data_IF_154684578094
#
_entry.id   IF_154684578094
#
_cell.length_a   1.000
_cell.length_b   1.000
_cell.length_c   1.000
_cell.angle_alpha   90.00
_cell.angle_beta   90.00
_cell.angle_gamma   90.00
#
_symmetry.space_group_name_H-M   'P 1'
#
loop_
_entity.id
_entity.type
_entity.pdbx_description
1 polymer ?
#
# COMPACT_ATOMS: atom_id res chain seq x y z
N UNK A 1 -10.97 12.38 12.36
CA UNK A 1 -11.34 11.00 12.24
C UNK A 1 -10.24 10.56 10.99
N UNK A 2 -9.57 9.68 11.60
CA UNK A 2 -8.03 8.92 11.15
C UNK A 2 -8.31 8.11 9.88
N UNK A 3 -7.74 8.44 8.93
CA UNK A 3 -7.67 7.46 7.17
C UNK A 3 -7.30 6.40 7.42
N UNK A 4 -7.54 5.20 7.98
CA UNK A 4 -7.12 3.72 7.51
C UNK A 4 -6.85 3.72 6.23
N UNK A 5 -5.34 3.21 6.23
CA UNK A 5 -4.49 2.66 5.02
C UNK A 5 -3.75 4.10 3.98
N UNK A 6 -3.81 5.42 4.85
CA UNK A 6 -3.17 6.32 4.30
C UNK A 6 -2.15 6.83 4.94
N UNK A 7 -1.43 8.35 5.15
CA UNK A 7 -0.92 8.82 5.75
C UNK A 7 -1.68 10.10 6.42
N UNK A 8 -1.76 10.23 8.02
CA UNK A 8 -2.53 11.16 8.98
C UNK A 8 -1.42 11.90 9.53
N UNK A 9 -1.81 13.14 9.81
CA UNK A 9 -1.09 13.94 10.68
C UNK A 9 -1.91 13.94 11.88
N UNK A 10 -1.27 13.39 13.05
CA UNK A 10 -2.13 13.29 14.34
C UNK A 10 -1.11 14.09 15.27
N UNK A 11 -1.82 14.35 16.35
CA UNK A 11 -1.18 14.81 17.17
C UNK A 11 -0.97 13.72 18.58
N UNK A 12 0.13 13.82 19.27
CA UNK A 12 0.45 12.80 20.22
C UNK A 12 -0.59 13.56 21.86
N UNK A 13 -0.94 12.71 22.31
CA UNK A 13 -2.16 13.48 23.23
C UNK A 13 -1.74 12.80 24.70
N UNK A 14 -0.33 11.79 24.62
CA UNK A 14 -0.19 10.80 25.90
C UNK A 14 0.91 10.06 25.74
N UNK A 15 1.86 9.92 26.90
CA UNK A 15 2.93 9.33 26.55
C UNK A 15 2.54 7.87 27.59
N UNK A 16 3.89 6.43 27.11
CA UNK A 16 2.94 5.33 27.65
C UNK A 16 4.35 4.54 27.67
N UNK A 17 4.85 3.77 28.04
CA UNK A 17 5.79 2.90 28.56
C UNK A 17 6.37 2.05 27.19
N UNK A 18 5.25 1.72 26.26
CA UNK A 18 5.90 1.01 25.32
C UNK A 18 5.23 2.11 24.14
N UNK A 19 5.06 2.97 23.92
CA UNK A 19 5.20 3.98 23.20
C UNK A 19 3.98 5.63 23.39
N UNK A 20 3.72 6.27 22.21
CA UNK A 20 2.46 6.98 22.27
C UNK A 20 1.61 7.07 21.91
N UNK A 21 0.00 7.78 22.82
CA UNK A 21 -1.19 7.20 22.01
C UNK A 21 -1.29 8.55 21.30
N UNK A 22 -2.24 8.45 20.01
CA UNK A 22 -2.28 9.49 19.27
C UNK A 22 -4.06 10.08 19.19
N UNK A 23 -4.15 11.65 18.82
CA UNK A 23 -5.51 11.68 18.47
C UNK A 23 -6.06 11.00 17.26
N UNK A 24 -6.80 9.60 17.78
CA UNK A 24 -8.00 9.53 16.40
C UNK A 24 -9.43 9.93 16.06
N UNK A 25 -9.56 11.33 16.75
CA UNK A 25 -10.83 11.37 16.93
C UNK A 25 -11.99 10.64 17.37
N UNK A 26 -12.83 10.57 16.34
CA UNK A 26 -13.79 9.60 17.01
C UNK A 26 -13.28 8.35 16.61
N UNK A 27 -12.52 7.72 16.39
CA UNK A 27 -11.63 6.37 16.01
C UNK A 27 -11.03 6.18 17.68
N UNK A 28 -10.73 7.37 18.44
CA UNK A 28 -10.23 7.00 20.27
C UNK A 28 -8.91 7.10 18.98
N UNK A 29 -8.23 6.93 20.70
CA UNK A 29 -6.90 7.18 21.44
C UNK A 29 -5.92 6.10 19.94
N UNK A 30 -5.42 5.96 19.27
CA UNK A 30 -4.24 5.05 17.89
C UNK A 30 -2.99 4.99 19.17
N UNK A 31 -2.37 4.09 18.88
CA UNK A 31 -1.09 3.87 19.77
C UNK A 31 0.06 3.93 18.03
N UNK A 32 0.91 4.52 18.73
CA UNK A 32 2.26 4.35 18.30
C UNK A 32 3.67 3.82 18.86
N UNK A 33 3.36 2.44 18.50
CA UNK A 33 4.87 1.78 19.23
C UNK A 33 5.90 2.67 19.05
N UNK A 34 6.69 2.19 20.46
CA UNK A 34 8.03 2.62 20.26
C UNK A 34 9.09 2.82 19.33
N UNK A 35 9.08 1.73 18.64
CA UNK A 35 9.61 0.57 17.84
C UNK A 35 9.48 1.74 16.70
N UNK A 36 8.11 2.11 16.21
CA UNK A 36 7.55 2.87 15.38
C UNK A 36 7.77 4.35 15.14
N UNK A 37 8.33 4.44 16.38
CA UNK A 37 8.46 6.16 16.51
C UNK A 37 9.59 6.27 15.53
N UNK A 38 9.91 8.07 15.07
CA UNK A 38 10.83 8.53 14.35
C UNK A 38 12.14 8.53 15.58
N UNK A 39 13.15 8.30 15.03
CA UNK A 39 14.56 8.01 16.13
C UNK A 39 15.37 9.33 16.25
N UNK A 40 14.77 9.92 15.40
CA UNK A 40 16.20 11.29 15.34
C UNK A 40 15.22 13.12 16.27
N UNK A 41 13.46 12.58 16.19
CA UNK A 41 13.01 13.64 16.57
C UNK A 41 12.29 13.27 17.82
N UNK A 42 12.12 14.35 19.04
CA UNK A 42 11.84 14.16 20.23
C UNK A 42 10.03 14.05 20.23
N UNK A 43 9.40 13.56 20.54
CA UNK A 43 8.01 13.10 20.52
C UNK A 43 7.31 13.52 22.08
N UNK A 44 7.10 14.84 21.79
CA UNK A 44 6.43 15.42 23.41
C UNK A 44 4.91 15.77 23.08
N UNK A 45 4.44 15.17 24.13
CA UNK A 45 2.91 15.32 24.16
C UNK A 45 2.60 16.98 23.99
N UNK A 46 1.53 16.83 22.67
CA UNK A 46 1.20 17.81 22.15
C UNK A 46 1.78 18.19 20.30
N UNK A 47 2.91 17.58 20.62
CA UNK A 47 3.75 17.25 19.07
C UNK A 47 2.56 16.51 18.16
N UNK A 48 2.57 17.14 16.73
CA UNK A 48 2.00 16.26 15.38
C UNK A 48 3.43 15.57 14.74
N UNK A 49 2.79 14.08 14.26
CA UNK A 49 3.36 13.44 13.73
C UNK A 49 2.48 13.20 12.48
N UNK A 50 3.32 12.74 11.31
CA UNK A 50 2.76 12.25 9.80
C UNK A 50 3.19 10.84 10.56
N UNK A 51 2.04 10.14 10.08
CA UNK A 51 1.86 8.70 10.46
C UNK A 51 1.23 7.66 9.60
N UNK A 52 1.10 6.72 9.45
CA UNK A 52 0.35 5.54 8.73
C UNK A 52 -0.27 5.29 9.64
N UNK A 53 -1.61 4.87 9.30
CA UNK A 53 -2.83 4.45 10.16
C UNK A 53 -3.29 2.83 9.51
N UNK A 54 -3.04 1.73 10.15
CA UNK A 54 -3.85 0.51 9.60
C UNK A 54 -4.08 -0.02 10.87
N UNK A 55 -4.50 -1.70 10.56
CA UNK A 55 -4.70 -2.73 11.24
C UNK A 55 -4.10 -3.39 11.98
N UNK A 56 -3.27 -3.68 13.18
CA UNK A 56 -2.26 -4.67 13.51
C UNK A 56 -2.86 -5.98 13.69
N UNK A 57 -2.55 -7.54 14.17
CA UNK A 57 -3.00 -8.60 13.98
C UNK A 57 -4.15 -9.07 14.83
N UNK A 58 -4.68 -8.09 15.53
CA UNK A 58 -5.79 -8.29 16.65
C UNK A 58 -6.87 -7.65 16.33
N UNK A 59 -6.88 -6.80 14.69
CA UNK A 59 -7.62 -5.55 14.20
C UNK A 59 -7.71 -4.69 14.85
N UNK A 60 -6.48 -4.52 15.88
CA UNK A 60 -6.62 -2.61 16.71
C UNK A 60 -5.99 -1.72 15.62
N UNK A 61 -7.09 -0.65 15.90
CA UNK A 61 -6.00 0.69 15.02
C UNK A 61 -4.59 0.81 15.54
N UNK A 62 -3.62 0.97 15.09
CA UNK A 62 -2.57 0.67 15.18
C UNK A 62 -1.38 2.21 13.90
N UNK A 63 -0.72 3.08 14.34
CA UNK A 63 0.28 3.87 13.48
C UNK A 63 1.26 3.92 13.47
N UNK A 64 2.36 3.87 12.27
CA UNK A 64 3.76 3.92 11.98
C UNK A 64 4.16 5.21 11.31
N UNK A 65 5.24 5.41 12.04
CA UNK A 65 6.14 6.66 11.22
C UNK A 65 6.83 6.27 9.81
N UNK A 66 6.70 5.09 9.74
CA UNK A 66 7.40 4.13 8.48
C UNK A 66 6.24 4.79 7.13
N UNK A 67 6.84 4.82 6.00
CA UNK A 67 6.49 4.78 4.38
C UNK A 67 6.26 3.94 4.02
N UNK A 68 4.79 2.59 3.85
CA UNK A 68 4.62 2.28 3.07
C UNK A 68 4.92 2.34 1.77
N UNK A 69 5.37 1.15 0.53
CA UNK A 69 5.24 1.07 -0.66
C UNK A 69 3.79 1.45 -1.24
N UNK A 70 2.93 1.05 -0.31
CA UNK A 70 1.93 1.44 -1.16
C UNK A 70 0.34 2.04 0.16
N UNK A 71 -0.30 2.45 -0.23
CA UNK A 71 -1.42 2.85 0.21
C UNK A 71 -2.72 2.71 -0.06
N UNK A 72 -3.66 2.32 0.61
CA UNK A 72 -5.09 2.32 -0.33
C UNK A 72 -5.08 3.38 -1.25
N UNK A 73 -5.88 2.64 -2.55
CA UNK A 73 -5.85 3.13 -3.57
C UNK A 73 -4.98 3.50 -4.86
N UNK A 74 -3.73 2.45 -4.44
CA UNK A 74 -2.54 2.84 -5.31
C UNK A 74 -2.62 1.87 -5.48
N UNK A 75 -1.09 1.91 -6.65
CA UNK A 75 -0.81 0.42 -7.40
C UNK A 75 0.77 0.61 -7.12
N UNK A 76 1.19 -0.66 -6.56
CA UNK A 76 2.82 -1.07 -6.46
C UNK A 76 2.87 -2.44 -6.78
N UNK A 77 4.51 -2.46 -7.28
CA UNK A 77 5.05 -4.13 -7.45
C UNK A 77 6.25 -4.41 -6.22
N UNK A 78 4.94 -5.19 -5.40
CA UNK A 78 5.73 -5.83 -4.11
C UNK A 78 6.32 -7.53 -4.09
N UNK A 79 7.16 -7.86 -3.01
CA UNK A 79 7.80 -8.69 -3.40
C UNK A 79 6.60 -9.33 -2.39
N UNK A 80 6.77 -10.65 -2.95
CA UNK A 80 6.35 -12.11 -2.33
C UNK A 80 7.45 -12.89 -1.14
N UNK A 81 6.94 -12.77 0.03
CA UNK A 81 8.06 -13.18 1.65
C UNK A 81 7.70 -14.33 2.00
N UNK A 82 6.27 -14.46 1.78
CA UNK A 82 5.58 -15.68 2.28
C UNK A 82 4.44 -16.58 1.68
N UNK A 83 3.88 -18.10 1.77
CA UNK A 83 2.57 -18.41 0.99
C UNK A 83 2.35 -19.04 1.92
N UNK A 84 0.65 -19.30 2.33
CA UNK A 84 0.38 -20.19 3.01
C UNK A 84 -1.40 -20.42 2.59
N UNK A 85 -2.00 -20.84 3.47
CA UNK A 85 -3.30 -21.54 2.79
C UNK A 85 -4.37 -20.46 2.24
N UNK A 86 -4.23 -19.23 2.88
CA UNK A 86 -5.37 -17.95 2.66
C UNK A 86 -4.97 -17.31 1.01
N UNK A 87 -3.48 -16.87 1.31
CA UNK A 87 -3.02 -16.68 0.19
C UNK A 87 -1.29 -16.25 0.23
N UNK A 88 -0.90 -15.27 -0.22
CA UNK A 88 0.67 -14.55 -0.38
C UNK A 88 0.70 -13.49 0.46
N UNK A 89 1.68 -13.48 1.22
CA UNK A 89 1.76 -12.00 1.94
C UNK A 89 3.27 -11.07 1.26
N UNK A 90 2.87 -10.40 1.11
CA UNK A 90 3.93 -9.11 0.13
C UNK A 90 4.52 -8.19 1.38
N UNK A 91 5.59 -8.46 0.91
CA UNK A 91 6.91 -7.19 1.63
C UNK A 91 6.23 -5.19 1.34
N UNK A 92 5.12 -4.70 2.16
CA UNK A 92 4.85 -3.48 1.60
C UNK A 92 5.57 -2.05 2.62
N UNK A 93 6.94 -2.30 3.31
CA UNK A 93 7.51 -2.09 4.08
C UNK A 93 7.21 -1.41 5.59
N UNK A 94 5.98 -2.35 5.97
CA UNK A 94 5.38 -2.41 7.54
C UNK A 94 6.21 -3.81 8.24
N UNK A 95 6.05 -3.60 9.30
CA UNK A 95 6.27 -5.20 10.12
C UNK A 95 4.84 -5.94 10.15
N UNK A 96 4.13 -5.84 9.70
CA UNK A 96 2.99 -6.78 9.45
C UNK A 96 3.03 -6.79 7.89
N UNK A 97 2.85 -7.99 7.10
CA UNK A 97 2.98 -8.20 5.62
C UNK A 97 1.02 -7.81 4.88
N UNK A 98 1.72 -7.30 3.62
CA UNK A 98 0.31 -7.16 3.09
C UNK A 98 -0.26 -8.36 2.52
N UNK A 99 -1.36 -8.84 2.96
CA UNK A 99 -2.16 -9.98 2.46
C UNK A 99 -2.52 -9.98 1.03
N UNK A 100 -2.41 -10.93 0.17
CA UNK A 100 -3.05 -10.78 -1.19
C UNK A 100 -3.72 -12.61 -1.00
N UNK A 101 -5.06 -12.62 -0.64
CA UNK A 101 -6.11 -13.54 -0.91
C UNK A 101 -5.55 -14.70 -2.25
N UNK A 102 -5.60 -16.24 -2.56
CA UNK A 102 -5.25 -16.59 -3.46
C UNK A 102 -6.53 -16.79 -4.52
N UNK A 103 -7.59 -16.00 -4.13
CA UNK A 103 -8.95 -15.95 -4.69
C UNK A 103 -8.22 -14.58 -6.14
N UNK A 104 -7.67 -13.74 -5.51
CA UNK A 104 -7.44 -12.08 -6.01
C UNK A 104 -6.53 -12.62 -6.72
N UNK A 105 -5.54 -13.53 -6.73
CA UNK A 105 -4.25 -14.11 -7.46
C UNK A 105 -4.76 -13.93 -8.91
N UNK A 106 -3.76 -13.44 -10.04
CA UNK A 106 -3.68 -13.24 -11.71
C UNK A 106 -3.20 -14.77 -12.46
N UNK A 107 -2.20 -14.73 -11.50
CA UNK A 107 -1.40 -16.43 -11.82
C UNK A 107 -0.59 -16.73 -10.43
N UNK A 108 -0.19 -18.14 -10.72
CA UNK A 108 0.65 -18.66 -9.36
C UNK A 108 1.91 -17.90 -9.50
N UNK A 109 2.34 -17.74 -8.11
CA UNK A 109 3.32 -16.93 -7.48
C UNK A 109 4.13 -17.86 -7.03
N UNK A 110 5.55 -17.43 -6.42
CA UNK A 110 6.84 -18.15 -5.89
C UNK A 110 6.97 -16.93 -4.63
N UNK A 111 7.53 -17.28 -3.41
CA UNK A 111 8.26 -16.59 -2.70
C UNK A 111 9.41 -15.86 -3.33
N UNK A 112 9.75 -14.82 -3.44
CA UNK A 112 10.91 -13.92 -3.95
C UNK A 112 10.12 -13.26 -5.25
N UNK A 113 9.05 -13.50 -5.87
CA UNK A 113 8.49 -13.02 -7.38
C UNK A 113 8.07 -12.15 -6.83
N UNK A 114 7.89 -10.74 -7.54
CA UNK A 114 7.37 -9.28 -8.00
C UNK A 114 5.85 -9.72 -8.61
N UNK A 115 4.87 -8.85 -7.57
CA UNK A 115 3.80 -8.83 -8.31
C UNK A 115 2.91 -7.69 -8.29
N UNK A 116 2.48 -6.86 -9.24
CA UNK A 116 1.93 -5.28 -8.64
C UNK A 116 0.49 -5.76 -8.80
N UNK A 117 0.09 -5.09 -7.82
CA UNK A 117 -0.85 -5.36 -6.96
C UNK A 117 -1.84 -3.79 -6.56
N UNK A 118 -3.18 -3.68 -6.59
CA UNK A 118 -3.64 -2.61 -5.94
C UNK A 118 -3.81 -2.98 -4.14
N UNK A 119 -4.24 -1.92 -3.21
CA UNK A 119 -4.35 -1.92 -2.04
C UNK A 119 -5.74 -1.53 -2.27
N UNK A 120 -6.30 -2.38 -1.02
CA UNK A 120 -7.70 -1.97 -1.14
C UNK A 120 -8.24 -2.01 0.15
N UNK A 121 -9.37 -1.50 1.12
CA UNK A 121 -10.40 -2.33 2.28
C UNK A 121 -10.92 -3.07 1.65
N UNK A 122 -10.85 -4.33 2.19
CA UNK A 122 -11.56 -5.46 2.28
C UNK A 122 -12.90 -5.11 2.77
N UNK A 123 -14.06 -4.81 2.74
CA UNK A 123 -15.12 -4.55 3.17
C UNK A 123 -16.04 -5.80 4.65
N UNK A 124 -15.34 -6.57 4.58
CA UNK A 124 -16.12 -7.52 5.17
C UNK A 124 -15.19 -7.77 6.35
N UNK A 125 -14.23 -7.51 6.17
CA UNK A 125 -12.78 -7.84 7.29
C UNK A 125 -12.12 -6.01 7.48
N UNK A 126 -12.33 -5.08 6.97
CA UNK A 126 -12.22 -4.04 7.18
C UNK A 126 -10.82 -3.67 7.56
N UNK A 127 -10.02 -4.66 6.52
CA UNK A 127 -8.48 -4.83 6.68
C UNK A 127 -7.85 -4.39 5.19
N UNK A 128 -6.94 -3.89 4.86
CA UNK A 128 -5.99 -3.88 3.93
C UNK A 128 -5.67 -5.08 3.54
N UNK A 129 -5.81 -5.09 2.01
CA UNK A 129 -5.71 -6.14 1.42
C UNK A 129 -5.53 -5.56 0.15
N UNK A 130 -4.70 -6.58 -0.41
CA UNK A 130 -3.94 -6.43 -2.11
C UNK A 130 -4.71 -7.23 -2.60
N UNK A 131 -4.77 -7.31 -4.34
CA UNK A 131 -5.34 -7.68 -5.50
C UNK A 131 -4.56 -7.60 -6.35
N UNK A 132 -4.22 -8.66 -7.44
CA UNK A 132 -3.62 -8.78 -8.31
C UNK A 132 -4.45 -8.43 -10.15
N UNK A 133 -5.74 -7.95 -9.20
CA UNK A 133 -7.36 -8.23 -10.51
C UNK A 133 -7.27 -6.79 -10.62
N UNK A 134 -6.76 -6.45 -11.55
CA UNK A 134 -6.13 -4.71 -11.50
C UNK A 134 -7.05 -3.93 -12.47
N UNK A 135 -7.77 -4.61 -13.60
CA UNK A 135 -8.84 -3.95 -14.29
C UNK A 135 -10.05 -3.31 -13.65
N UNK A 136 -10.29 -3.75 -12.38
CA UNK A 136 -11.30 -3.43 -11.56
C UNK A 136 -10.98 -2.12 -11.14
N UNK A 137 -9.98 -1.96 -10.98
CA UNK A 137 -9.77 -0.31 -10.34
C UNK A 137 -8.55 0.59 -11.52
N UNK A 138 -8.75 0.30 -12.31
CA UNK A 138 -8.18 1.37 -13.78
C UNK A 138 -9.00 1.86 -14.38
N UNK A 139 -9.16 3.28 -15.13
CA UNK A 139 -9.78 3.87 -15.61
C UNK A 139 -10.41 2.85 -16.73
N UNK A 140 -11.07 3.37 -17.51
CA UNK A 140 -12.23 2.69 -18.39
C UNK A 140 -12.22 3.76 -19.26
N UNK A 141 -12.38 4.99 -18.88
CA UNK A 141 -12.45 6.27 -19.71
C UNK A 141 -11.24 6.22 -21.12
N UNK A 142 -11.53 6.41 -21.91
CA UNK A 142 -9.60 6.92 -23.24
C UNK A 142 -9.30 8.08 -22.66
N UNK A 143 -8.19 7.35 -22.38
CA UNK A 143 -7.02 8.86 -21.80
C UNK A 143 -6.59 9.63 -22.81
N UNK A 144 -5.92 10.56 -22.37
CA UNK A 144 -6.48 11.85 -23.01
C UNK A 144 -5.01 12.26 -23.19
N UNK A 145 -3.86 11.64 -22.82
CA UNK A 145 -2.56 11.86 -23.10
C UNK A 145 -1.83 12.73 -24.31
N UNK A 146 -1.08 13.45 -24.41
CA UNK A 146 -0.58 14.19 -25.40
C UNK A 146 1.18 13.38 -26.00
N UNK A 147 1.38 13.87 -27.17
CA UNK A 147 2.70 13.13 -27.24
C UNK A 147 3.62 14.24 -27.04
N UNK A 148 4.58 13.58 -26.37
CA UNK A 148 5.68 15.12 -25.51
C UNK A 148 5.38 14.70 -23.88
N UNK A 149 3.87 14.49 -23.25
CA UNK A 149 3.90 14.72 -22.30
C UNK A 149 4.19 13.74 -21.12
N UNK A 150 5.01 13.71 -19.92
CA UNK A 150 5.69 12.82 -19.07
C UNK A 150 4.59 12.80 -18.50
N UNK A 151 5.09 11.08 -18.09
CA UNK A 151 3.62 10.22 -17.24
C UNK A 151 4.37 9.33 -16.49
N UNK A 152 3.92 8.63 -15.47
CA UNK A 152 4.56 7.99 -14.61
C UNK A 152 4.41 6.61 -15.31
N UNK A 153 5.01 5.78 -15.26
CA UNK A 153 4.60 4.35 -15.71
C UNK A 153 4.88 3.30 -14.37
N UNK A 154 4.24 2.50 -14.47
CA UNK A 154 4.39 0.39 -13.38
C UNK A 154 4.36 -0.05 -14.48
N UNK A 155 5.55 -0.87 -14.70
CA UNK A 155 5.66 -1.92 -15.18
C UNK A 155 4.68 -2.99 -15.20
N UNK A 156 4.03 -3.57 -15.55
CA UNK A 156 3.09 -5.08 -14.87
C UNK A 156 3.45 -6.13 -15.65
N UNK A 157 3.43 -6.29 -16.74
CA UNK A 157 4.13 -7.50 -17.51
C UNK A 157 4.41 -7.72 -18.90
N UNK A 158 5.28 -8.51 -18.97
CA UNK A 158 6.15 -8.36 -20.80
C UNK A 158 4.61 -8.61 -21.68
N UNK A 159 4.69 -8.55 -22.81
CA UNK A 159 3.55 -9.03 -23.83
C UNK A 159 4.50 -9.11 -25.05
N UNK A 160 3.72 -9.86 -26.27
CA UNK A 160 4.40 -9.94 -27.56
C UNK A 160 4.38 -8.75 -27.89
N UNK A 161 4.52 -7.83 -27.85
CA UNK A 161 4.60 -6.25 -28.65
C UNK A 161 5.69 -5.17 -27.68
N UNK A 162 5.93 -5.72 -26.56
CA UNK A 162 6.87 -4.96 -25.32
C UNK A 162 5.94 -5.48 -24.10
N UNK A 163 5.71 -3.84 -23.43
CA UNK A 163 5.39 -4.33 -22.08
C UNK A 163 4.08 -3.27 -21.39
N UNK A 164 3.09 -4.15 -20.77
CA UNK A 164 1.51 -3.58 -20.52
C UNK A 164 2.42 -2.82 -19.23
N UNK A 165 1.83 -1.56 -18.82
CA UNK A 165 2.33 -0.42 -18.36
C UNK A 165 0.11 0.47 -17.50
N UNK A 166 0.77 0.55 -16.58
CA UNK A 166 -0.19 1.43 -15.97
C UNK A 166 0.32 2.95 -15.57
N UNK A 167 0.09 3.49 -16.35
CA UNK A 167 0.24 5.06 -16.29
C UNK A 167 -0.44 6.10 -15.48
N UNK A 168 0.75 6.61 -14.55
CA UNK A 168 -0.22 7.62 -13.99
C UNK A 168 -1.00 6.84 -12.72
N UNK A 169 -1.17 5.89 -12.60
CA UNK A 169 -1.97 5.07 -11.46
C UNK A 169 -3.52 4.85 -12.32
N UNK A 170 -3.95 4.65 -13.34
CA UNK A 170 -4.99 5.59 -14.05
C UNK A 170 -5.57 4.29 -15.03
N UNK A 171 -4.79 4.41 -16.19
CA UNK A 171 -4.76 3.93 -17.40
C UNK A 171 -3.76 2.91 -17.78
N UNK A 172 -4.16 1.63 -18.29
CA UNK A 172 -3.65 0.69 -19.58
C UNK A 172 -2.45 1.48 -20.02
N UNK A 173 -1.63 0.97 -20.51
CA UNK A 173 -0.65 1.29 -21.80
C UNK A 173 0.63 0.04 -21.93
N UNK A 174 0.68 0.19 -23.26
CA UNK A 174 1.53 -0.38 -23.59
C UNK A 174 2.69 -0.05 -24.26
N UNK A 175 4.11 -0.14 -23.69
CA UNK A 175 5.23 0.58 -23.88
C UNK A 175 6.19 -0.31 -25.26
N UNK A 176 6.21 0.16 -26.23
CA UNK A 176 6.50 -0.85 -27.53
C UNK A 176 7.65 -1.54 -27.45
N UNK A 177 8.23 -2.18 -27.20
CA UNK A 177 9.99 -2.68 -27.52
C UNK A 177 9.72 -2.78 -29.25
N UNK A 178 10.71 -2.07 -29.63
CA UNK A 178 11.40 -1.66 -31.05
C UNK A 178 12.47 -2.08 -30.39
N UNK A 179 12.40 -3.29 -31.01
CA UNK A 179 13.54 -4.75 -31.25
C UNK A 179 13.53 -4.37 -32.83
N UNK A 180 14.32 -3.90 -33.40
CA UNK A 180 14.96 -3.99 -34.73
C UNK A 180 15.21 -4.64 -35.23
N UNK A 181 14.47 -6.25 -36.11
CA UNK A 181 15.34 -7.20 -36.73
C UNK A 181 16.32 -6.75 -37.69
#
# INVERSE_FOLDING_TARGET
MALIGDMNTLQIIRQADFGVYLDGGPDGDILLPRREMPKDEPCEDEDWLNVFVYLDSEDRIIATTRKPKVKVGEFASLKVVDINRIGLFLDWGLNKDLLLPHSEEKRPLQEGDYCVVYAYIDQRTKRITATARLDRYLDLTPATYTVGEEVDLLIVEPTDLGFKAIINGKHWGLILSLIHI
#
